data_IF_528317928837
#
_entry.id   IF_528317928837
#
_cell.length_a   1.000
_cell.length_b   1.000
_cell.length_c   1.000
_cell.angle_alpha   90.00
_cell.angle_beta   90.00
_cell.angle_gamma   90.00
#
_symmetry.space_group_name_H-M   'P 1'
#
loop_
_entity.id
_entity.type
_entity.pdbx_description
1 polymer ?
#
# COMPACT_ATOMS: atom_id res chain seq x y z
N UNK A 1 -10.91 4.06 -17.80
CA UNK A 1 -9.38 4.15 -17.47
C UNK A 1 -9.04 3.71 -16.02
N UNK A 2 -7.43 3.17 -15.67
CA UNK A 2 -7.09 2.47 -14.86
C UNK A 2 -7.13 3.75 -13.45
N UNK A 3 -7.17 2.78 -12.43
CA UNK A 3 -7.39 3.98 -11.23
C UNK A 3 -5.91 3.17 -10.46
N UNK A 4 -5.11 4.78 -10.09
CA UNK A 4 -4.05 4.11 -9.13
C UNK A 4 -4.24 4.56 -7.75
N UNK A 5 -3.77 4.00 -6.64
CA UNK A 5 -3.45 5.05 -5.49
C UNK A 5 -3.99 3.40 -4.63
N UNK A 6 -4.53 4.05 -3.14
CA UNK A 6 -4.51 5.18 -2.34
C UNK A 6 -3.80 5.11 -1.27
N UNK A 7 -2.98 4.00 -0.52
CA UNK A 7 -2.27 4.13 0.29
C UNK A 7 -1.62 5.47 1.26
N UNK A 8 -2.32 5.95 2.02
CA UNK A 8 -1.60 6.86 3.11
C UNK A 8 -0.37 6.75 3.30
N UNK A 9 0.79 7.48 2.80
CA UNK A 9 1.91 7.74 3.19
C UNK A 9 2.44 7.44 5.24
N UNK A 10 1.39 7.56 6.14
CA UNK A 10 1.35 7.58 7.31
C UNK A 10 1.65 6.10 7.80
N UNK A 11 0.56 4.83 7.41
CA UNK A 11 0.44 3.68 7.12
C UNK A 11 1.86 3.16 6.62
N UNK A 12 2.33 3.63 6.02
CA UNK A 12 3.90 2.91 5.31
C UNK A 12 4.99 3.51 6.67
N UNK A 13 5.15 4.48 7.07
CA UNK A 13 6.06 5.16 8.27
C UNK A 13 5.65 4.46 9.61
N UNK A 14 4.21 4.22 9.96
CA UNK A 14 3.72 3.39 11.05
C UNK A 14 4.24 1.46 11.05
N UNK A 15 4.12 0.95 9.15
CA UNK A 15 4.54 -0.41 9.68
C UNK A 15 3.71 -0.88 9.64
N UNK A 16 3.80 -2.41 9.82
CA UNK A 16 3.37 -3.69 11.17
C UNK A 16 2.14 -3.88 11.02
N UNK A 17 1.08 -3.60 11.93
CA UNK A 17 -0.12 -3.78 11.71
C UNK A 17 -1.59 -2.61 10.81
N UNK A 18 -1.01 -1.96 10.89
CA UNK A 18 -1.24 -0.51 10.41
C UNK A 18 -1.22 -0.90 8.79
N UNK A 19 0.19 -0.96 8.51
CA UNK A 19 0.44 -1.21 7.00
C UNK A 19 -0.82 -2.40 6.22
N UNK A 20 -0.26 -3.59 7.40
CA UNK A 20 -1.21 -4.66 6.57
C UNK A 20 -2.82 -4.76 6.45
N UNK A 21 -3.27 -4.03 7.21
CA UNK A 21 -4.86 -3.52 7.07
C UNK A 21 -4.90 -2.96 6.23
N UNK A 22 -4.29 -1.88 6.29
CA UNK A 22 -4.58 -1.04 5.43
C UNK A 22 -4.40 -1.37 3.59
N UNK A 23 -3.17 -1.64 3.40
CA UNK A 23 -2.74 -2.82 2.20
C UNK A 23 -4.21 -3.77 1.81
N UNK A 24 -4.41 -4.44 2.82
CA UNK A 24 -5.44 -5.30 2.41
C UNK A 24 -6.87 -4.74 1.96
N UNK A 25 -7.37 -4.01 2.68
CA UNK A 25 -8.36 -3.05 2.61
C UNK A 25 -8.64 -2.62 1.30
N UNK A 26 -7.28 -1.96 0.96
CA UNK A 26 -7.16 -0.98 -0.61
C UNK A 26 -7.07 -2.27 -1.68
N UNK A 27 -6.67 -3.31 -1.78
CA UNK A 27 -6.11 -4.33 -2.67
C UNK A 27 -8.01 -5.50 -2.71
N UNK A 28 -8.54 -4.82 -1.61
CA UNK A 28 -10.22 -6.04 -1.34
C UNK A 28 -10.46 -4.60 -2.71
N UNK A 29 -10.78 -3.68 -1.88
CA UNK A 29 -11.70 -2.27 -2.76
C UNK A 29 -10.97 -2.33 -4.63
N UNK A 30 -9.68 -2.56 -5.09
CA UNK A 30 -9.79 -3.00 -6.14
C UNK A 30 -9.92 -3.70 -6.91
N UNK A 31 -10.37 -5.24 -6.27
CA UNK A 31 -10.90 -6.44 -7.02
C UNK A 31 -12.11 -5.96 -8.18
N UNK A 32 -11.77 -6.33 -8.95
CA UNK A 32 -12.67 -6.17 -10.09
C UNK A 32 -12.76 -5.03 -10.65
N UNK A 33 -11.20 -4.40 -10.89
CA UNK A 33 -11.08 -3.36 -11.58
C UNK A 33 -9.69 -2.70 -12.28
N UNK A 34 -9.50 -1.80 -13.38
CA UNK A 34 -8.34 -2.03 -13.59
C UNK A 34 -7.55 -0.99 -12.76
N UNK A 35 -7.12 -1.56 -11.67
CA UNK A 35 -6.27 -0.83 -10.57
C UNK A 35 -5.09 -1.30 -10.53
N UNK A 36 -4.26 -0.12 -10.20
CA UNK A 36 -2.32 -0.05 -10.03
C UNK A 36 -2.69 0.24 -8.28
N UNK A 37 -2.10 -0.89 -7.50
CA UNK A 37 -1.78 -0.18 -6.10
C UNK A 37 -0.30 0.64 -6.09
N UNK A 38 -0.65 2.03 -5.64
CA UNK A 38 0.49 2.89 -5.04
C UNK A 38 -0.24 3.48 -4.03
N UNK A 39 0.95 4.28 -3.48
CA UNK A 39 0.63 5.53 -2.84
C UNK A 39 -0.02 6.77 -3.05
N UNK A 40 -0.82 7.07 -1.85
CA UNK A 40 -1.41 8.43 -1.95
C UNK A 40 -0.98 9.39 -2.20
N UNK A 41 0.56 10.13 -2.16
CA UNK A 41 0.95 10.65 -1.86
C UNK A 41 2.68 10.28 -2.24
N UNK A 42 3.54 10.59 -2.22
CA UNK A 42 4.94 10.71 -1.70
C UNK A 42 5.32 9.34 -0.40
N UNK A 43 6.77 9.13 -0.44
CA UNK A 43 7.16 8.34 0.79
C UNK A 43 7.48 9.48 1.47
N UNK A 44 7.14 9.26 2.88
CA UNK A 44 7.96 9.97 3.64
C UNK A 44 9.12 9.89 3.96
N UNK A 45 9.90 11.08 4.31
CA UNK A 45 11.82 10.99 4.68
C UNK A 45 11.74 9.91 6.32
N UNK A 46 10.79 9.75 6.91
CA UNK A 46 10.64 8.54 7.88
C UNK A 46 10.40 7.51 7.90
N UNK A 47 10.23 6.98 6.53
CA UNK A 47 9.75 5.85 6.21
C UNK A 47 11.02 4.88 6.41
N UNK A 48 11.29 3.93 6.87
CA UNK A 48 11.93 3.09 7.14
C UNK A 48 11.90 2.07 5.91
N UNK A 49 13.10 1.64 5.21
CA UNK A 49 13.50 0.76 3.87
C UNK A 49 12.43 -0.51 4.38
N UNK A 50 12.92 -1.31 5.41
CA UNK A 50 12.15 -2.47 5.90
C UNK A 50 10.49 -2.41 5.57
N UNK A 51 9.67 -1.58 6.05
CA UNK A 51 8.23 -1.04 5.79
C UNK A 51 7.69 -0.74 3.95
N UNK A 52 9.31 -0.74 3.32
CA UNK A 52 8.55 -0.40 2.00
C UNK A 52 8.68 -2.19 1.52
N UNK A 53 9.71 -2.60 2.33
CA UNK A 53 9.55 -4.29 1.63
C UNK A 53 8.51 -4.92 2.31
N UNK A 54 7.94 -4.68 3.67
CA UNK A 54 7.05 -5.24 4.12
C UNK A 54 5.69 -4.77 2.83
N UNK A 55 5.77 -3.58 2.27
CA UNK A 55 4.65 -3.21 1.25
C UNK A 55 4.62 -4.03 0.14
N UNK A 56 5.78 -3.82 -0.15
CA UNK A 56 5.66 -4.92 -1.63
C UNK A 56 5.44 -6.41 -1.36
N UNK A 57 6.26 -7.00 -0.46
CA UNK A 57 5.79 -8.66 0.07
C UNK A 57 3.91 -8.74 0.14
N UNK A 58 3.38 -7.94 0.75
CA UNK A 58 1.84 -7.80 0.67
C UNK A 58 0.99 -7.34 -0.60
N UNK A 59 1.71 -6.50 -1.46
CA UNK A 59 0.91 -6.32 -2.44
C UNK A 59 1.28 -7.48 -3.45
N UNK A 60 2.27 -8.30 -3.94
CA UNK A 60 2.54 -9.12 -4.16
C UNK A 60 1.80 -10.00 -3.93
N UNK A 61 1.90 -10.64 -2.56
CA UNK A 61 1.08 -12.25 -2.11
C UNK A 61 -0.25 -11.81 -2.53
N UNK A 62 -1.28 -10.86 -2.98
CA UNK A 62 -2.79 -10.44 -3.09
C UNK A 62 -2.84 -10.53 -4.50
N UNK A 63 -1.71 -10.19 -5.20
CA UNK A 63 -2.04 -10.32 -6.80
C UNK A 63 -1.95 -11.29 -7.71
#
# INVERSE_FOLDING_TARGET
APIQGNLDPVALVAGGKTLRCATKVILERGRGYPFIFNLGHGVLPETRLKHVAELVQLVRAEQ
#
